data_IF_424928527462
#
_entry.id   IF_424928527462
#
_cell.length_a   1.000
_cell.length_b   1.000
_cell.length_c   1.000
_cell.angle_alpha   90.00
_cell.angle_beta   90.00
_cell.angle_gamma   90.00
#
_symmetry.space_group_name_H-M   'P 1'
#
loop_
_entity.id
_entity.type
_entity.pdbx_description
1 polymer ?
#
# COMPACT_ATOMS: atom_id res chain seq x y z
N UNK A 1 -16.48 -13.26 9.88
CA UNK A 1 -15.62 -12.87 10.89
C UNK A 1 -15.33 -11.44 10.04
N UNK A 2 -15.86 -10.21 10.52
CA UNK A 2 -15.95 -8.93 9.51
C UNK A 2 -14.26 -8.49 10.28
N UNK A 3 -13.89 -7.13 9.64
CA UNK A 3 -12.81 -6.69 9.60
C UNK A 3 -12.19 -5.78 10.78
N UNK A 4 -13.53 -5.55 11.50
CA UNK A 4 -13.38 -4.67 12.49
C UNK A 4 -13.25 -6.08 13.77
N UNK A 5 -14.31 -7.21 13.94
CA UNK A 5 -13.86 -8.13 14.69
C UNK A 5 -12.57 -8.79 14.47
N UNK A 6 -12.04 -9.00 12.92
CA UNK A 6 -10.73 -9.34 13.28
C UNK A 6 -9.45 -8.46 13.83
N UNK A 7 -10.09 -7.36 14.14
CA UNK A 7 -8.89 -6.16 14.37
C UNK A 7 -9.05 -6.12 15.48
N UNK A 8 -10.10 -6.43 16.16
CA UNK A 8 -10.06 -6.22 17.78
C UNK A 8 -9.68 -7.86 18.68
N UNK A 9 -9.72 -8.59 17.75
CA UNK A 9 -9.41 -10.17 18.13
C UNK A 9 -7.36 -9.76 18.09
N UNK A 10 -6.94 -9.44 16.98
CA UNK A 10 -5.74 -9.15 17.01
C UNK A 10 -4.86 -8.58 17.89
N UNK A 11 -5.36 -7.44 17.92
CA UNK A 11 -4.98 -6.34 19.30
C UNK A 11 -5.58 -6.45 20.79
N UNK A 12 -6.01 -7.10 20.78
CA UNK A 12 -6.57 -7.84 21.77
C UNK A 12 -5.19 -8.52 23.07
N UNK A 13 -4.51 -8.63 22.50
CA UNK A 13 -3.37 -9.52 23.02
C UNK A 13 -1.85 -8.68 23.13
N UNK A 14 -2.15 -7.08 22.35
CA UNK A 14 -0.97 -6.38 22.80
C UNK A 14 -1.15 -5.19 23.51
N UNK A 15 -0.12 -5.29 24.49
CA UNK A 15 -0.40 -3.60 25.25
C UNK A 15 0.40 -3.01 24.47
N UNK A 16 -0.76 -1.32 25.01
CA UNK A 16 -0.60 -0.28 24.19
C UNK A 16 -1.47 0.07 22.63
N UNK A 17 -2.70 -0.66 22.87
CA UNK A 17 -3.22 -0.76 21.65
C UNK A 17 -4.69 -0.07 21.61
N UNK A 18 -4.93 -0.20 23.26
CA UNK A 18 -5.88 0.47 23.49
C UNK A 18 -6.29 2.34 22.97
N UNK A 19 -4.84 2.95 22.96
CA UNK A 19 -4.85 4.23 22.10
C UNK A 19 -5.25 4.67 21.05
N UNK A 20 -5.37 3.26 20.26
CA UNK A 20 -5.00 3.40 18.58
C UNK A 20 -7.01 3.62 18.02
N UNK A 21 -6.88 4.12 17.21
CA UNK A 21 -8.57 4.00 16.50
C UNK A 21 -8.68 3.13 16.26
N UNK A 22 -10.11 2.30 15.97
CA UNK A 22 -10.29 1.24 15.04
C UNK A 22 -10.17 1.06 13.75
N UNK A 23 -10.31 2.52 13.41
CA UNK A 23 -9.84 2.14 11.48
C UNK A 23 -8.15 2.00 11.07
N UNK A 24 -7.28 2.33 12.20
CA UNK A 24 -6.05 2.10 11.59
C UNK A 24 -5.60 0.69 12.56
N UNK A 25 -6.28 0.51 13.36
CA UNK A 25 -6.64 -1.14 13.88
C UNK A 25 -6.17 -2.16 12.31
N UNK A 26 -7.87 -2.03 11.53
CA UNK A 26 -7.99 -2.63 10.43
C UNK A 26 -6.78 -2.31 9.72
N UNK A 27 -6.75 -1.23 9.14
CA UNK A 27 -5.67 -1.02 8.42
C UNK A 27 -4.56 -1.79 8.43
N UNK A 28 -4.15 -1.85 9.28
CA UNK A 28 -2.66 -2.03 9.99
C UNK A 28 -3.32 -3.82 10.25
N UNK A 29 -4.28 -4.77 10.23
CA UNK A 29 -4.09 -6.03 9.75
C UNK A 29 -4.88 -6.02 8.37
N UNK A 30 -5.24 -5.29 7.65
CA UNK A 30 -5.29 -5.45 6.48
C UNK A 30 -3.87 -5.55 5.78
N UNK A 31 -3.04 -4.68 5.54
CA UNK A 31 -1.67 -4.84 5.64
C UNK A 31 -0.48 -6.23 5.66
N UNK A 32 -1.00 -6.63 7.22
CA UNK A 32 -0.07 -7.55 7.95
C UNK A 32 -1.20 -8.72 7.42
N UNK A 33 -2.48 -8.49 7.13
CA UNK A 33 -3.20 -10.38 6.45
C UNK A 33 -2.62 -10.33 5.08
N UNK A 34 -2.70 -9.32 3.99
CA UNK A 34 -1.89 -9.31 2.31
C UNK A 34 -0.67 -9.92 2.54
N UNK A 35 0.53 -9.27 3.61
CA UNK A 35 1.81 -9.57 3.25
C UNK A 35 1.93 -11.33 4.02
N UNK A 36 1.31 -11.21 5.04
CA UNK A 36 0.96 -13.46 5.48
C UNK A 36 0.55 -13.96 4.19
N UNK A 37 -0.32 -13.40 3.54
CA UNK A 37 -0.43 -14.16 2.57
C UNK A 37 0.47 -14.48 1.43
N UNK A 38 1.30 -13.06 1.15
CA UNK A 38 2.23 -13.15 0.21
C UNK A 38 3.62 -14.50 0.83
N UNK A 39 3.64 -14.40 2.37
CA UNK A 39 4.50 -15.02 3.13
C UNK A 39 4.03 -16.63 2.86
N UNK A 40 2.66 -17.12 2.83
CA UNK A 40 2.45 -18.38 2.69
C UNK A 40 2.87 -19.03 1.46
N UNK A 41 1.98 -18.14 0.76
CA UNK A 41 2.11 -18.41 -0.78
C UNK A 41 3.86 -18.80 -1.34
N UNK A 42 4.65 -18.13 -1.16
CA UNK A 42 5.89 -17.80 -0.85
C UNK A 42 6.50 -18.69 -0.43
N UNK A 43 6.55 -19.42 0.66
CA UNK A 43 7.16 -20.42 1.30
C UNK A 43 6.39 -22.53 0.74
N UNK A 44 5.38 -21.96 0.43
CA UNK A 44 4.40 -23.55 -0.22
C UNK A 44 4.85 -23.88 -1.25
N UNK A 45 4.93 -22.45 -2.41
CA UNK A 45 5.82 -22.71 -3.94
C UNK A 45 7.30 -22.85 -3.56
N UNK A 46 8.11 -22.71 -2.34
CA UNK A 46 9.33 -23.18 -2.55
C UNK A 46 9.32 -24.66 -1.70
N UNK A 47 8.85 -25.21 -1.07
CA UNK A 47 8.38 -26.50 -0.66
C UNK A 47 8.10 -27.30 -1.48
N UNK A 48 7.01 -26.83 -2.56
CA UNK A 48 6.74 -27.38 -3.77
C UNK A 48 7.61 -27.69 -4.58
N UNK A 49 8.78 -26.53 -4.55
CA UNK A 49 9.71 -26.41 -5.34
C UNK A 49 10.75 -27.83 -5.17
N UNK A 50 10.77 -27.87 -3.59
CA UNK A 50 11.71 -28.40 -3.11
C UNK A 50 11.29 -30.07 -3.06
N UNK A 51 10.30 -30.37 -2.82
CA UNK A 51 9.80 -31.62 -3.14
C UNK A 51 9.67 -32.37 -4.30
N UNK A 52 9.59 -31.46 -5.20
CA UNK A 52 10.23 -31.56 -7.12
C UNK A 52 11.15 -32.01 -7.16
N UNK A 53 12.32 -31.33 -6.58
CA UNK A 53 13.53 -31.11 -6.99
C UNK A 53 14.01 -32.81 -6.01
N UNK A 54 13.97 -32.86 -4.88
CA UNK A 54 14.03 -34.13 -4.78
C UNK A 54 13.47 -35.74 -5.23
N UNK A 55 12.55 -35.45 -6.25
CA UNK A 55 12.25 -36.19 -6.90
C UNK A 55 11.32 -37.06 -6.38
N UNK A 56 11.21 -38.23 -7.34
CA UNK A 56 10.23 -39.49 -7.55
C UNK A 56 10.49 -40.29 -6.27
N UNK A 57 11.48 -40.33 -5.10
CA UNK A 57 11.77 -41.10 -4.25
C UNK A 57 11.34 -41.00 -3.30
N UNK A 58 10.84 -39.76 -2.70
CA UNK A 58 9.81 -39.14 -1.17
C UNK A 58 9.01 -39.82 -1.78
N UNK A 59 8.39 -39.22 -2.89
CA UNK A 59 7.07 -40.37 -3.75
C UNK A 59 6.50 -41.53 -3.38
N UNK A 60 7.44 -41.94 -3.90
CA UNK A 60 7.83 -43.55 -3.86
C UNK A 60 7.86 -44.60 -2.45
N UNK A 61 8.83 -43.36 -1.28
CA UNK A 61 9.01 -44.27 0.44
C UNK A 61 7.69 -43.59 0.86
N UNK A 62 7.18 -42.71 0.43
CA UNK A 62 5.76 -42.91 1.16
C UNK A 62 4.74 -43.50 0.53
N UNK A 63 4.27 -43.61 -1.02
CA UNK A 63 3.92 -44.83 -1.33
C UNK A 63 3.88 -45.91 -0.34
N UNK A 64 5.07 -46.47 -0.55
CA UNK A 64 5.55 -47.80 0.21
C UNK A 64 4.84 -47.90 1.63
N UNK A 65 5.25 -46.51 2.46
CA UNK A 65 4.62 -46.63 3.42
C UNK A 65 3.37 -46.71 3.98
N UNK A 66 2.75 -45.94 3.14
CA UNK A 66 1.14 -45.80 2.50
C UNK A 66 0.29 -47.43 2.76
N UNK A 67 1.35 -48.37 1.39
CA UNK A 67 0.94 -49.29 1.27
C UNK A 67 0.81 -50.46 2.36
N UNK A 68 2.02 -50.10 2.87
CA UNK A 68 2.27 -51.00 4.03
C UNK A 68 1.36 -50.82 5.33
N UNK A 69 1.14 -49.81 5.22
CA UNK A 69 -0.16 -49.53 6.29
C UNK A 69 -1.98 -50.54 5.89
N UNK A 70 -1.71 -49.98 4.30
CA UNK A 70 -2.99 -50.47 3.64
C UNK A 70 -3.20 -52.23 3.75
N UNK A 71 -1.98 -52.71 3.69
CA UNK A 71 -1.65 -54.47 3.56
C UNK A 71 -2.33 -55.22 5.40
N UNK A 72 -3.04 -54.37 6.21
CA UNK A 72 -3.04 -54.58 7.50
C UNK A 72 -4.59 -55.05 7.93
N UNK A 73 -5.29 -54.18 7.21
CA UNK A 73 -6.74 -54.52 7.88
C UNK A 73 -7.76 -54.84 6.88
N UNK A 74 -8.56 -55.86 6.94
CA UNK A 74 -9.75 -55.78 5.91
C UNK A 74 -11.44 -55.50 6.67
N UNK A 75 -11.33 -53.85 7.78
CA UNK A 75 -12.22 -53.69 8.27
C UNK A 75 -12.92 -52.13 7.79
N UNK A 76 -14.28 -51.77 8.18
CA UNK A 76 -14.53 -50.44 7.79
C UNK A 76 -13.98 -49.30 7.85
N UNK A 77 -13.22 -49.14 9.04
CA UNK A 77 -12.35 -48.58 9.73
C UNK A 77 -11.31 -48.13 9.02
N UNK A 78 -10.67 -48.78 7.91
CA UNK A 78 -9.45 -48.65 7.35
C UNK A 78 -9.47 -47.93 6.37
N UNK A 79 -10.32 -47.44 5.75
CA UNK A 79 -9.96 -46.15 4.92
C UNK A 79 -9.97 -45.07 5.88
N UNK A 80 -9.69 -44.78 7.09
CA UNK A 80 -10.05 -43.96 7.86
C UNK A 80 -9.05 -43.81 7.95
N UNK A 81 -8.04 -44.53 8.89
CA UNK A 81 -6.73 -44.92 8.77
C UNK A 81 -5.84 -44.26 8.09
N UNK A 82 -6.04 -44.98 7.11
CA UNK A 82 -5.44 -44.33 5.50
C UNK A 82 -5.20 -43.06 5.46
N UNK A 83 -6.36 -42.40 5.52
CA UNK A 83 -6.84 -41.19 5.62
C UNK A 83 -5.92 -40.07 6.50
N UNK A 84 -5.73 -40.82 8.00
CA UNK A 84 -5.70 -40.02 8.90
C UNK A 84 -4.00 -39.86 8.84
N UNK A 85 -3.60 -40.99 8.40
CA UNK A 85 -1.93 -40.99 7.98
C UNK A 85 -1.40 -40.07 7.04
N UNK A 86 -2.44 -40.29 6.13
CA UNK A 86 -1.95 -39.10 5.10
C UNK A 86 -1.96 -37.99 5.20
N UNK A 87 -2.83 -37.62 5.83
CA UNK A 87 -2.94 -36.17 6.78
C UNK A 87 -1.76 -35.55 7.19
N UNK A 88 -1.07 -37.17 8.64
CA UNK A 88 -0.41 -36.50 9.23
C UNK A 88 1.06 -36.72 8.84
N UNK A 89 1.44 -36.85 7.34
CA UNK A 89 2.38 -37.33 6.72
C UNK A 89 2.92 -35.75 6.32
N UNK A 90 1.36 -35.17 5.64
CA UNK A 90 1.45 -33.78 4.61
C UNK A 90 1.38 -32.47 6.06
N UNK A 91 0.88 -32.96 6.76
CA UNK A 91 0.42 -31.61 8.07
C UNK A 91 1.74 -30.66 8.27
N UNK A 92 3.39 -31.23 8.03
CA UNK A 92 4.16 -30.08 8.46
C UNK A 92 3.94 -28.95 7.23
N UNK A 93 4.09 -29.81 6.11
CA UNK A 93 3.99 -28.81 5.03
C UNK A 93 3.21 -27.66 5.02
N UNK A 94 1.91 -27.42 5.53
CA UNK A 94 1.17 -26.89 5.86
C UNK A 94 1.77 -25.87 7.34
N UNK A 95 1.72 -26.43 8.18
CA UNK A 95 2.02 -25.66 9.15
C UNK A 95 3.56 -25.16 9.80
N UNK A 96 3.87 -25.21 8.76
CA UNK A 96 5.81 -24.15 8.89
C UNK A 96 5.20 -23.18 8.08
N UNK A 97 4.83 -22.91 6.66
CA UNK A 97 4.28 -21.35 6.23
C UNK A 97 3.19 -21.00 7.17
N UNK A 98 1.95 -21.59 8.11
CA UNK A 98 1.54 -20.99 9.02
C UNK A 98 1.52 -20.22 10.05
N UNK A 99 3.20 -21.22 10.81
CA UNK A 99 3.46 -20.90 11.89
C UNK A 99 4.89 -19.69 11.79
N UNK A 100 5.32 -19.69 10.27
CA UNK A 100 5.97 -18.65 9.76
C UNK A 100 4.95 -16.98 9.87
N UNK A 101 3.87 -17.29 9.41
CA UNK A 101 3.49 -15.96 8.86
C UNK A 101 2.65 -15.50 10.73
N UNK A 102 2.16 -16.46 11.56
CA UNK A 102 1.57 -15.76 12.40
C UNK A 102 2.89 -15.44 13.49
N UNK A 103 4.27 -15.39 13.40
CA UNK A 103 5.05 -15.53 14.17
C UNK A 103 5.67 -13.73 13.13
N UNK A 104 5.38 -13.70 12.22
CA UNK A 104 5.67 -12.39 11.45
C UNK A 104 4.89 -11.76 11.66
N UNK A 105 3.53 -11.93 11.80
CA UNK A 105 2.17 -11.00 12.02
C UNK A 105 2.44 -10.22 14.25
N UNK A 106 2.82 -10.92 14.68
CA UNK A 106 3.08 -10.92 15.86
C UNK A 106 4.27 -9.29 15.91
N UNK A 107 5.61 -9.41 15.15
CA UNK A 107 6.53 -8.76 15.24
C UNK A 107 6.15 -7.58 14.39
N UNK A 108 5.59 -7.43 13.24
CA UNK A 108 4.81 -6.75 12.64
C UNK A 108 3.65 -6.03 13.16
N UNK A 109 2.92 -6.22 13.96
CA UNK A 109 1.75 -4.98 14.90
C UNK A 109 2.66 -4.58 16.25
N UNK A 110 3.70 -5.23 16.65
CA UNK A 110 4.41 -4.54 17.47
C UNK A 110 5.04 -3.80 17.00
N UNK A 111 5.51 -3.71 15.71
CA UNK A 111 6.62 -2.77 15.41
C UNK A 111 5.57 -1.79 14.74
N UNK A 112 4.66 -1.68 14.18
CA UNK A 112 3.53 -0.76 13.57
C UNK A 112 3.85 0.04 14.80
N UNK A 113 2.61 -0.74 16.04
CA UNK A 113 2.16 -0.18 17.16
C UNK A 113 3.31 0.70 17.38
N UNK A 114 4.49 0.21 18.02
CA UNK A 114 6.14 0.89 18.83
C UNK A 114 6.14 2.14 17.75
N UNK A 115 5.99 1.91 16.06
CA UNK A 115 5.75 3.05 15.75
C UNK A 115 5.00 4.57 15.64
N UNK A 116 3.94 3.74 16.05
CA UNK A 116 2.99 4.92 16.12
C UNK A 116 2.78 5.76 17.59
N UNK A 117 3.41 4.70 18.35
CA UNK A 117 3.00 5.03 19.61
C UNK A 117 4.15 6.43 19.59
N UNK A 118 5.26 6.06 19.06
CA UNK A 118 6.61 6.97 19.24
C UNK A 118 6.90 8.23 18.67
N UNK A 119 6.30 8.50 17.05
CA UNK A 119 5.55 9.14 16.66
C UNK A 119 4.46 9.80 17.32
N UNK A 120 3.66 9.40 18.31
CA UNK A 120 2.55 9.86 19.26
C UNK A 120 3.47 10.34 20.20
N UNK A 121 4.37 9.79 20.97
CA UNK A 121 5.42 10.49 21.86
C UNK A 121 6.31 11.48 21.81
N UNK A 122 6.86 11.47 20.37
CA UNK A 122 7.70 12.61 19.60
C UNK A 122 7.06 13.75 19.44
N UNK A 123 5.60 13.34 19.44
CA UNK A 123 4.34 14.53 19.10
C UNK A 123 3.75 15.23 20.76
N UNK A 124 3.64 14.33 22.03
CA UNK A 124 3.45 14.64 23.13
C UNK A 124 4.71 15.39 23.84
N UNK A 125 5.74 14.92 23.18
CA UNK A 125 6.93 15.38 23.78
C UNK A 125 7.13 17.61 23.45
N UNK A 126 6.23 17.51 22.65
CA UNK A 126 6.01 18.54 22.04
C UNK A 126 4.49 19.64 22.44
N UNK A 127 3.96 18.50 23.41
CA UNK A 127 2.27 18.79 23.98
C UNK A 127 2.59 19.54 25.36
N UNK A 128 3.60 20.63 25.33
CA UNK A 128 3.52 21.43 26.31
C UNK A 128 2.96 23.08 26.04
N UNK A 129 3.22 22.82 24.77
CA UNK A 129 2.70 23.85 23.92
C UNK A 129 2.10 23.51 23.15
N UNK A 130 0.67 24.03 23.13
CA UNK A 130 -0.22 23.99 21.52
C UNK A 130 0.35 24.09 20.80
N UNK A 131 -0.37 23.05 19.54
CA UNK A 131 0.18 23.73 18.33
C UNK A 131 -1.17 24.44 17.67
N UNK A 132 -1.37 25.65 18.29
CA UNK A 132 -1.74 26.55 17.46
C UNK A 132 -1.25 26.37 15.91
N UNK A 133 -1.73 25.87 14.77
CA UNK A 133 -1.39 26.28 13.92
C UNK A 133 -0.17 27.41 13.44
N UNK A 134 0.91 26.90 13.54
CA UNK A 134 1.81 28.20 13.61
C UNK A 134 2.19 28.00 12.38
N UNK A 135 1.32 29.68 11.79
CA UNK A 135 2.02 30.12 10.13
C UNK A 135 3.70 29.58 9.92
N UNK A 136 3.49 28.40 9.40
CA UNK A 136 5.05 27.95 8.93
C UNK A 136 5.22 29.13 8.10
N UNK A 137 6.20 29.64 8.04
CA UNK A 137 6.53 30.95 7.07
C UNK A 137 6.25 30.56 5.62
N UNK A 138 5.57 31.67 4.72
CA UNK A 138 5.33 31.27 3.46
C UNK A 138 6.71 30.68 2.49
N UNK A 139 7.54 30.82 3.23
CA UNK A 139 9.08 29.97 2.47
C UNK A 139 9.34 28.53 3.16
N UNK A 140 8.27 28.12 3.39
CA UNK A 140 8.54 26.92 3.60
C UNK A 140 7.75 25.73 3.23
N UNK A 141 6.77 26.05 2.32
CA UNK A 141 5.53 25.46 1.49
C UNK A 141 6.04 25.42 -0.05
N UNK A 142 6.34 24.19 -0.93
CA UNK A 142 6.34 24.22 -2.57
C UNK A 142 5.61 24.83 -2.87
N UNK A 143 5.75 25.66 -4.27
CA UNK A 143 5.18 26.45 -5.11
C UNK A 143 5.01 25.43 -6.22
N UNK A 144 3.91 25.98 -6.70
CA UNK A 144 3.35 24.90 -7.68
C UNK A 144 2.45 25.84 -8.91
N UNK A 145 3.51 26.23 -10.09
CA UNK A 145 2.47 27.16 -11.52
C UNK A 145 2.15 26.14 -11.71
N UNK A 146 2.02 24.77 -12.29
CA UNK A 146 1.43 23.81 -12.46
C UNK A 146 0.52 23.09 -12.20
N UNK A 147 -0.50 22.92 -12.08
CA UNK A 147 -1.46 21.80 -11.38
C UNK A 147 -1.35 20.47 -11.84
N UNK A 148 -1.14 19.91 -12.79
CA UNK A 148 -0.80 18.57 -13.34
C UNK A 148 0.33 18.10 -12.74
N UNK A 149 1.23 18.96 -12.50
CA UNK A 149 2.52 18.50 -11.76
C UNK A 149 2.58 18.23 -10.06
N UNK A 150 2.15 19.55 -9.61
CA UNK A 150 1.22 19.08 -7.98
C UNK A 150 0.83 17.89 -7.88
N UNK A 151 -0.59 17.47 -9.04
CA UNK A 151 -1.19 16.24 -8.71
C UNK A 151 -0.15 15.11 -8.43
N UNK A 152 0.46 15.18 -9.73
CA UNK A 152 1.44 14.00 -9.82
C UNK A 152 2.41 13.85 -8.46
N UNK A 153 3.14 15.01 -8.23
CA UNK A 153 3.49 15.16 -7.15
C UNK A 153 2.96 14.51 -5.62
N UNK A 154 1.51 15.08 -5.57
CA UNK A 154 0.60 14.45 -4.69
C UNK A 154 0.48 13.08 -4.44
N UNK A 155 0.78 12.39 -5.66
CA UNK A 155 0.41 10.99 -6.04
C UNK A 155 1.85 10.40 -5.45
N UNK A 156 2.75 10.77 -5.62
CA UNK A 156 4.31 10.36 -5.14
C UNK A 156 4.20 10.36 -3.21
N UNK A 157 3.73 11.38 -2.87
CA UNK A 157 3.88 12.01 -1.56
C UNK A 157 2.58 11.55 -0.48
N UNK A 158 1.27 10.76 -1.01
CA UNK A 158 0.26 10.48 -0.38
C UNK A 158 0.02 9.18 -0.75
N UNK A 159 0.49 8.81 -1.57
CA UNK A 159 -0.63 7.58 -2.12
C UNK A 159 0.82 6.77 -1.82
N UNK A 160 1.59 6.84 -3.06
CA UNK A 160 3.20 5.66 -2.70
C UNK A 160 3.41 5.64 -2.16
N UNK A 161 3.81 7.00 -1.05
CA UNK A 161 4.95 7.18 0.18
C UNK A 161 4.25 7.15 1.23
N UNK A 162 3.07 7.42 1.13
CA UNK A 162 2.14 8.01 2.58
C UNK A 162 2.87 8.69 3.92
N UNK A 163 3.24 10.08 3.12
CA UNK A 163 3.84 11.08 3.75
C UNK A 163 2.75 12.08 3.75
N UNK A 164 1.69 12.49 3.08
CA UNK A 164 0.82 13.15 2.96
C UNK A 164 -0.07 12.44 3.74
N UNK A 165 -0.52 13.10 4.68
CA UNK A 165 -1.98 12.72 5.67
C UNK A 165 -2.85 13.51 6.21
N UNK A 166 -4.42 13.02 6.32
CA UNK A 166 -4.64 12.12 5.93
C UNK A 166 -4.57 11.84 4.52
N UNK A 167 -4.57 10.54 4.29
CA UNK A 167 -4.96 10.11 2.38
C UNK A 167 -6.44 10.44 1.93
N UNK A 168 -6.81 11.50 1.17
CA UNK A 168 -7.73 11.95 0.35
C UNK A 168 -8.04 10.58 -0.16
N UNK A 169 -9.59 10.43 0.15
CA UNK A 169 -10.54 9.13 -0.29
C UNK A 169 -11.86 9.95 -0.92
N UNK A 170 -12.25 9.75 -2.46
CA UNK A 170 -13.22 10.32 -2.89
C UNK A 170 -14.36 9.96 -2.50
N UNK A 171 -14.65 8.22 -1.77
CA UNK A 171 -15.54 7.77 -1.35
C UNK A 171 -15.83 8.46 0.28
N UNK A 172 -14.65 8.11 1.01
CA UNK A 172 -14.74 8.85 2.75
C UNK A 172 -15.58 10.14 2.72
N UNK A 173 -14.65 10.90 1.44
CA UNK A 173 -14.75 13.00 1.71
C UNK A 173 -16.57 13.19 1.19
N UNK A 174 -17.27 12.14 0.04
CA UNK A 174 -18.41 12.03 -0.50
C UNK A 174 -19.62 11.86 1.14
N UNK A 175 -18.86 10.91 1.42
CA UNK A 175 -19.92 10.22 2.63
C UNK A 175 -20.09 11.70 3.95
N UNK A 176 -18.95 12.67 3.63
CA UNK A 176 -19.16 13.30 5.48
C UNK A 176 -19.28 15.19 4.49
N UNK A 177 -19.23 15.20 2.87
CA UNK A 177 -19.62 16.31 2.51
C UNK A 177 -20.91 17.04 2.65
N UNK A 178 -21.11 18.43 2.97
CA UNK A 178 -21.90 18.78 3.16
C UNK A 178 -22.93 19.68 2.48
N UNK A 179 -22.09 19.48 1.12
CA UNK A 179 -22.64 20.53 -0.27
C UNK A 179 -23.68 19.84 -0.58
N UNK A 180 -23.43 19.78 -2.44
CA UNK A 180 -24.43 18.60 -3.35
C UNK A 180 -23.88 17.14 -2.83
N UNK A 181 -24.36 16.40 -3.41
CA UNK A 181 -24.68 15.10 -3.21
C UNK A 181 -22.57 15.25 -4.64
N UNK A 182 -22.03 14.12 -3.78
CA UNK A 182 -21.32 13.84 -5.01
C UNK A 182 -21.21 12.55 -5.91
N UNK A 183 -21.28 12.76 -7.13
CA UNK A 183 -21.19 11.54 -8.19
C UNK A 183 -20.07 10.88 -7.88
N UNK A 184 -19.81 9.71 -7.36
CA UNK A 184 -19.08 8.75 -6.97
C UNK A 184 -18.39 8.16 -8.58
N UNK A 185 -19.61 7.63 -9.02
CA UNK A 185 -19.92 7.24 -10.57
C UNK A 185 -19.74 8.22 -11.56
N UNK A 186 -19.08 9.53 -11.50
CA UNK A 186 -18.81 10.36 -12.49
C UNK A 186 -17.62 9.94 -13.41
N UNK A 187 -17.78 10.58 -14.56
CA UNK A 187 -16.80 10.64 -15.40
C UNK A 187 -15.89 12.08 -16.27
N UNK A 188 -16.56 13.07 -14.70
CA UNK A 188 -16.16 14.31 -14.95
C UNK A 188 -15.06 14.60 -13.95
N UNK A 189 -14.93 16.32 -13.95
CA UNK A 189 -13.98 16.06 -12.31
C UNK A 189 -15.41 16.51 -11.65
N UNK A 190 -14.56 15.71 -10.22
CA UNK A 190 -15.17 16.59 -8.97
C UNK A 190 -14.73 17.66 -8.15
N UNK A 191 -15.30 18.68 -8.63
CA UNK A 191 -14.92 19.87 -8.29
C UNK A 191 -14.47 20.23 -6.55
N UNK A 192 -15.20 19.85 -6.13
CA UNK A 192 -15.33 20.06 -4.26
C UNK A 192 -13.61 19.04 -4.05
N UNK A 193 -12.99 18.03 -4.73
CA UNK A 193 -11.95 16.97 -4.77
C UNK A 193 -10.84 17.61 -5.00
N UNK A 194 -11.02 17.96 -6.68
CA UNK A 194 -10.08 18.92 -7.20
C UNK A 194 -9.75 20.50 -6.56
N UNK A 195 -10.51 20.83 -5.78
CA UNK A 195 -10.08 21.97 -5.03
C UNK A 195 -9.73 21.75 -3.51
N UNK A 196 -9.93 20.57 -2.99
CA UNK A 196 -9.01 19.75 -1.79
C UNK A 196 -7.27 19.84 -2.57
N UNK A 197 -7.17 19.31 -3.59
CA UNK A 197 -5.60 19.03 -4.13
C UNK A 197 -5.05 20.42 -4.15
N UNK A 198 -5.55 21.37 -4.83
CA UNK A 198 -5.87 22.89 -5.42
C UNK A 198 -5.21 23.42 -4.18
N UNK A 199 -5.88 23.68 -3.39
CA UNK A 199 -5.51 24.38 -1.39
C UNK A 199 -4.14 23.84 -0.73
N UNK A 200 -4.11 22.62 -1.32
CA UNK A 200 -3.04 21.37 -0.25
C UNK A 200 -2.14 22.06 -0.35
N UNK A 201 -1.66 22.52 0.97
CA UNK A 201 -0.06 23.19 0.94
C UNK A 201 0.64 21.59 0.83
N UNK A 202 2.32 21.60 0.25
CA UNK A 202 2.75 20.66 0.62
C UNK A 202 4.14 20.90 1.15
N UNK A 203 4.57 20.70 2.43
CA UNK A 203 5.70 20.83 2.92
C UNK A 203 7.19 20.99 2.08
N UNK A 204 8.40 21.68 1.66
CA UNK A 204 9.39 21.68 1.19
C UNK A 204 10.13 20.38 1.54
N UNK A 205 10.04 19.55 3.06
CA UNK A 205 10.74 19.10 3.53
C UNK A 205 10.46 17.52 3.24
N UNK A 206 9.24 17.03 2.28
CA UNK A 206 9.30 16.40 1.39
C UNK A 206 9.55 16.20 -0.02
N UNK A 207 10.02 17.51 -0.42
CA UNK A 207 10.69 17.30 -1.52
C UNK A 207 11.88 16.36 -2.00
N UNK A 208 12.77 15.92 -0.95
CA UNK A 208 14.23 15.34 -1.51
C UNK A 208 13.41 13.53 -0.99
N UNK A 209 11.81 13.40 -0.66
CA UNK A 209 11.85 11.89 -1.28
C UNK A 209 11.31 11.82 -2.57
N UNK A 210 10.70 12.58 -3.27
CA UNK A 210 10.39 12.22 -4.93
C UNK A 210 11.82 11.97 -5.90
N UNK A 211 11.92 10.91 -5.91
CA UNK A 211 12.97 10.56 -7.10
C UNK A 211 12.40 10.06 -8.14
N UNK A 212 11.22 10.00 -8.38
CA UNK A 212 10.56 9.43 -10.11
C UNK A 212 9.32 9.45 -10.08
N UNK A 213 8.88 10.00 -11.15
CA UNK A 213 7.59 10.67 -11.48
C UNK A 213 6.90 9.08 -12.12
N UNK A 214 5.46 8.86 -12.16
CA UNK A 214 5.03 8.13 -12.52
C UNK A 214 4.07 8.34 -12.88
N UNK A 215 3.49 8.87 -14.26
CA UNK A 215 2.24 9.25 -14.51
C UNK A 215 1.65 8.39 -14.81
N UNK A 216 0.05 7.79 -14.91
CA UNK A 216 -0.59 6.95 -15.15
C UNK A 216 -2.32 7.25 -15.03
N UNK A 217 -2.85 6.82 -16.09
CA UNK A 217 -4.12 6.57 -15.96
C UNK A 217 -5.15 6.11 -14.48
N UNK A 218 -4.46 4.99 -13.90
CA UNK A 218 -5.02 4.54 -13.08
C UNK A 218 -4.53 5.03 -11.55
N UNK A 219 -3.58 5.96 -11.67
CA UNK A 219 -3.31 6.68 -10.88
C UNK A 219 -4.63 7.34 -9.50
N UNK A 220 -3.91 7.13 -7.83
CA UNK A 220 -5.31 7.36 -7.37
C UNK A 220 -5.34 8.89 -7.16
N UNK A 221 -4.89 10.14 -7.30
CA UNK A 221 -4.87 10.95 -6.99
C UNK A 221 -5.99 11.39 -8.49
N UNK A 222 -5.90 11.08 -9.36
CA UNK A 222 -6.88 11.28 -10.60
C UNK A 222 -8.21 10.25 -10.62
N UNK A 223 -8.03 9.29 -10.07
CA UNK A 223 -9.27 8.71 -9.58
C UNK A 223 -9.91 9.22 -8.33
N UNK A 224 -9.13 9.89 -7.60
CA UNK A 224 -10.02 10.65 -6.35
C UNK A 224 -10.92 11.79 -7.55
N UNK A 225 -10.32 12.80 -8.35
CA UNK A 225 -11.06 13.59 -8.76
C UNK A 225 -11.76 13.56 -10.21
N UNK A 226 -11.26 12.43 -11.02
CA UNK A 226 -12.83 11.65 -11.83
C UNK A 226 -12.82 10.18 -11.74
N UNK A 227 -13.61 9.75 -10.73
CA UNK A 227 -13.64 8.54 -10.51
C UNK A 227 -14.00 7.53 -11.93
N UNK A 228 -14.58 7.65 -12.12
CA UNK A 228 -14.60 6.88 -13.78
C UNK A 228 -13.58 7.26 -15.04
N UNK A 229 -12.66 7.70 -14.74
CA UNK A 229 -11.71 8.53 -15.98
C UNK A 229 -11.41 7.20 -16.52
N UNK A 230 -11.37 7.28 -17.94
CA UNK A 230 -10.91 5.84 -18.83
C UNK A 230 -9.30 6.18 -19.52
N UNK A 231 -8.88 7.35 -18.98
CA UNK A 231 -7.45 7.87 -19.47
C UNK A 231 -7.43 8.38 -20.77
N UNK A 232 -8.73 8.72 -21.50
CA UNK A 232 -8.06 8.68 -23.25
C UNK A 232 -8.40 10.39 -23.25
N UNK A 233 -8.86 10.75 -22.60
CA UNK A 233 -8.45 12.61 -22.84
C UNK A 233 -7.35 13.33 -21.79
N UNK A 234 -6.89 14.81 -22.55
CA UNK A 234 -5.99 15.33 -22.01
C UNK A 234 -5.89 15.27 -20.63
N UNK A 235 -7.47 15.28 -19.71
CA UNK A 235 -7.50 16.27 -18.48
C UNK A 235 -6.30 16.22 -17.74
N UNK A 236 -5.47 15.74 -17.42
CA UNK A 236 -4.14 15.38 -16.61
C UNK A 236 -2.88 15.21 -17.34
N UNK A 237 -3.00 15.35 -18.58
CA UNK A 237 -1.52 15.87 -19.12
C UNK A 237 -0.66 17.11 -18.66
N UNK A 238 0.55 16.71 -18.60
CA UNK A 238 1.55 17.43 -17.95
C UNK A 238 2.21 18.55 -19.20
N UNK A 239 2.03 19.01 -20.22
CA UNK A 239 2.21 19.88 -20.88
C UNK A 239 2.89 21.51 -20.73
N UNK A 240 2.92 21.75 -19.73
CA UNK A 240 3.64 23.14 -18.96
C UNK A 240 4.68 22.54 -18.19
N UNK A 241 5.63 22.90 -17.86
CA UNK A 241 6.42 22.85 -16.43
C UNK A 241 7.35 23.98 -16.49
N UNK A 242 7.96 24.52 -15.48
CA UNK A 242 8.74 25.30 -15.36
C UNK A 242 10.60 24.63 -14.53
N UNK A 243 10.94 25.06 -15.25
CA UNK A 243 12.70 24.62 -14.41
C UNK A 243 12.60 25.12 -12.70
N UNK A 244 11.92 26.05 -12.55
CA UNK A 244 12.11 26.58 -11.18
C UNK A 244 11.41 25.38 -10.21
N UNK A 245 10.21 25.01 -10.76
CA UNK A 245 9.50 24.02 -10.24
C UNK A 245 10.07 22.78 -10.08
N UNK A 246 10.75 22.20 -10.86
CA UNK A 246 11.50 20.88 -11.05
C UNK A 246 12.49 21.20 -10.17
N UNK A 247 13.16 22.40 -10.22
CA UNK A 247 14.59 22.30 -9.03
C UNK A 247 14.00 22.32 -7.81
N UNK A 248 12.96 22.83 -7.40
CA UNK A 248 12.22 22.29 -5.74
C UNK A 248 12.50 20.90 -5.68
N UNK A 249 12.76 19.58 -6.35
CA UNK A 249 12.96 18.57 -6.04
C UNK A 249 14.36 18.05 -6.60
N UNK A 250 15.46 18.00 -5.40
CA UNK A 250 16.49 17.42 -5.53
C UNK A 250 17.13 16.09 -6.02
N UNK A 251 16.14 15.49 -5.20
CA UNK A 251 15.93 13.60 -6.02
C UNK A 251 15.43 13.58 -6.78
N UNK A 252 14.77 13.86 -7.67
CA UNK A 252 14.35 13.60 -8.74
C UNK A 252 15.26 13.37 -9.71
N UNK A 253 15.24 12.03 -10.24
CA UNK A 253 16.01 11.60 -11.55
C UNK A 253 15.98 10.86 -12.78
N UNK A 254 13.99 10.68 -12.39
CA UNK A 254 13.29 9.65 -13.65
C UNK A 254 11.98 10.48 -13.86
N UNK A 255 11.22 10.59 -14.34
CA UNK A 255 9.85 10.47 -14.79
C UNK A 255 9.27 10.09 -16.34
N UNK A 256 8.01 9.07 -15.98
CA UNK A 256 7.51 9.15 -17.02
C UNK A 256 6.34 10.06 -17.50
N UNK A 257 5.79 10.55 -18.19
CA UNK A 257 4.89 11.41 -18.44
C UNK A 257 3.96 11.20 -19.40
N UNK A 258 2.00 11.48 -18.78
CA UNK A 258 1.74 11.63 -19.92
C UNK A 258 1.50 13.07 -20.40
N UNK A 259 1.96 13.53 -21.70
CA UNK A 259 1.78 14.95 -22.08
C UNK A 259 1.47 14.67 -23.84
N UNK A 260 0.49 15.75 -24.41
CA UNK A 260 0.20 15.72 -25.48
C UNK A 260 1.41 16.50 -26.63
N UNK A 261 2.54 17.63 -25.60
CA UNK A 261 3.13 17.97 -26.08
C UNK A 261 4.65 17.66 -25.86
N UNK A 262 4.77 16.39 -25.38
CA UNK A 262 5.88 15.88 -24.77
C UNK A 262 7.39 16.32 -25.26
N UNK A 263 7.77 16.54 -26.60
CA UNK A 263 8.92 16.99 -26.88
C UNK A 263 9.13 18.56 -26.36
N UNK A 264 8.42 19.71 -25.68
CA UNK A 264 8.19 20.72 -24.83
C UNK A 264 8.49 20.20 -23.63
N UNK A 265 8.04 19.52 -23.59
CA UNK A 265 8.25 19.44 -21.75
C UNK A 265 9.58 18.64 -21.65
N UNK A 266 9.96 17.79 -22.13
CA UNK A 266 11.24 17.02 -22.26
C UNK A 266 12.10 17.93 -22.40
N UNK A 267 12.61 19.02 -22.79
CA UNK A 267 13.48 19.74 -23.35
C UNK A 267 13.62 20.28 -21.58
N UNK A 268 12.45 20.97 -21.06
CA UNK A 268 12.70 21.34 -19.26
C UNK A 268 13.28 20.38 -18.74
N UNK A 269 12.92 19.42 -18.43
CA UNK A 269 13.32 18.00 -17.70
C UNK A 269 14.67 17.77 -17.81
N UNK A 270 15.44 17.77 -19.33
CA UNK A 270 16.57 17.83 -19.34
C UNK A 270 17.26 18.96 -19.21
N UNK A 271 17.06 19.39 -18.98
CA UNK A 271 17.50 21.14 -18.49
C UNK A 271 18.00 21.19 -17.19
N UNK A 272 17.01 19.91 -16.41
CA UNK A 272 16.83 20.00 -14.89
C UNK A 272 18.09 18.63 -14.59
N UNK A 273 18.45 18.09 -15.57
CA UNK A 273 19.23 16.34 -15.74
C UNK A 273 18.18 15.33 -14.79
N UNK A 274 16.95 15.12 -15.50
CA UNK A 274 16.03 14.82 -15.03
C UNK A 274 15.73 13.72 -16.45
N UNK A 275 15.81 12.24 -16.35
CA UNK A 275 15.84 11.01 -17.58
C UNK A 275 14.32 11.35 -17.55
N UNK A 276 13.27 11.43 -18.85
CA UNK A 276 12.03 11.72 -19.19
C UNK A 276 11.82 10.60 -20.23
N UNK A 277 10.83 9.93 -20.15
CA UNK A 277 10.09 9.15 -21.07
C UNK A 277 8.58 8.91 -21.26
N UNK A 278 8.17 9.40 -22.16
CA UNK A 278 6.69 9.45 -22.58
C UNK A 278 5.79 8.05 -22.05
N UNK A 279 4.90 8.10 -21.31
CA UNK A 279 3.73 7.27 -21.36
C UNK A 279 3.24 6.44 -22.73
#
# INVERSE_FOLDING_TARGET
MTREERAEKWFSNISGAESISIESKIEICDKAAKRMMIIILGLLTLEFILLFVVGGEIFTRVADFLNRISEGGHTGNHSQGLALTGIIVFLPVFIIPLTAAFSYKNNYLKAELAKIVTSRENTAGKESALPSFTKESESDILHFDTLNFKLAIIQVLMYDLHLLKPEFDIYAFADQYKGKNIDTDSDAIIEPAMNFFKEMEIPKNFAPYVEMLYMDGGNDVYMNIIPQWDGEDDSFDLNEITLEELQQFPNLKKANLMSSDFDKVKEVFEAANIAVEPL
#
